data_IF_963127301095
#
_entry.id   IF_963127301095
#
_cell.length_a   1.000
_cell.length_b   1.000
_cell.length_c   1.000
_cell.angle_alpha   90.00
_cell.angle_beta   90.00
_cell.angle_gamma   90.00
#
_symmetry.space_group_name_H-M   'P 1'
#
loop_
_entity.id
_entity.type
_entity.pdbx_description
1 polymer ?
#
# COMPACT_ATOMS: atom_id res chain seq x y z
N UNK A 1 -5.52 -19.11 24.66
CA UNK A 1 -4.19 -18.93 23.90
C UNK A 1 -4.60 -18.25 22.94
N UNK A 2 -4.63 -17.09 22.49
CA UNK A 2 -5.24 -16.46 21.32
C UNK A 2 -4.04 -16.47 20.56
N UNK A 3 -3.74 -17.38 19.32
CA UNK A 3 -3.26 -17.32 18.05
C UNK A 3 -3.92 -16.77 17.14
N UNK A 4 -4.40 -15.39 17.59
CA UNK A 4 -4.77 -14.69 16.79
C UNK A 4 -4.39 -12.83 16.37
N UNK A 5 -3.51 -12.31 16.71
CA UNK A 5 -3.32 -11.36 16.58
C UNK A 5 -1.10 -11.18 16.09
N UNK A 6 -0.76 -12.02 14.31
CA UNK A 6 0.11 -11.66 13.80
C UNK A 6 -0.52 -11.69 12.75
N UNK A 7 -1.25 -10.96 12.76
CA UNK A 7 -2.24 -10.66 11.43
C UNK A 7 -1.30 -9.87 10.53
N UNK A 8 -2.11 -9.85 8.90
CA UNK A 8 -1.45 -8.45 8.21
C UNK A 8 -1.95 -6.94 8.93
N UNK A 9 -2.57 -7.06 9.75
CA UNK A 9 -2.96 -5.58 10.59
C UNK A 9 -1.06 -4.80 11.51
N UNK A 10 0.10 -6.08 11.43
CA UNK A 10 0.46 -5.01 12.44
C UNK A 10 1.28 -4.21 11.61
N UNK A 11 1.66 -2.99 12.46
CA UNK A 11 2.54 -2.28 11.59
C UNK A 11 4.05 -2.56 10.82
N UNK A 12 4.85 -3.35 11.50
CA UNK A 12 5.45 -3.97 10.63
C UNK A 12 5.41 -4.85 9.26
N UNK A 13 4.05 -5.75 9.84
CA UNK A 13 3.81 -6.58 8.08
C UNK A 13 3.19 -5.13 7.26
N UNK A 14 3.02 -4.04 7.47
CA UNK A 14 2.25 -2.96 6.61
C UNK A 14 3.43 -2.43 6.11
N UNK A 15 4.38 -2.31 6.78
CA UNK A 15 5.55 -1.63 6.10
C UNK A 15 6.43 -2.85 5.07
N UNK A 16 6.37 -3.72 5.28
CA UNK A 16 6.91 -4.54 4.54
C UNK A 16 6.11 -4.71 3.28
N UNK A 17 4.88 -5.05 3.36
CA UNK A 17 3.93 -4.61 2.21
C UNK A 17 4.11 -3.58 1.34
N UNK A 18 4.36 -2.78 1.78
CA UNK A 18 4.34 -1.29 1.26
C UNK A 18 6.14 -1.06 0.34
N UNK A 19 7.27 -1.86 0.92
CA UNK A 19 8.49 -2.14 0.51
C UNK A 19 8.32 -2.78 -0.71
N UNK A 20 7.62 -3.80 -0.72
CA UNK A 20 7.11 -5.24 -1.93
C UNK A 20 6.42 -4.03 -3.30
N UNK A 21 5.66 -3.81 -2.65
CA UNK A 21 5.04 -2.43 -3.68
C UNK A 21 5.75 -1.49 -4.20
N UNK A 22 6.97 -0.84 -3.70
CA UNK A 22 7.76 -0.78 -4.32
C UNK A 22 8.75 -1.22 -5.17
N UNK A 23 8.95 -2.17 -4.74
CA UNK A 23 9.87 -3.66 -5.34
C UNK A 23 9.34 -3.76 -6.86
N UNK A 24 7.96 -4.12 -6.74
CA UNK A 24 6.95 -4.61 -8.00
C UNK A 24 7.16 -3.27 -8.96
N UNK A 25 6.53 -2.03 -8.38
CA UNK A 25 6.77 -0.93 -8.86
C UNK A 25 8.08 -0.66 -9.91
N UNK A 26 9.15 -0.76 -9.43
CA UNK A 26 10.41 -0.80 -9.80
C UNK A 26 10.76 -1.94 -10.87
N UNK A 27 9.81 -2.92 -11.07
CA UNK A 27 10.21 -4.22 -11.89
C UNK A 27 9.16 -4.15 -12.88
N UNK A 28 8.49 -2.74 -13.48
CA UNK A 28 7.24 -2.36 -14.11
C UNK A 28 6.65 -2.94 -14.01
N UNK A 29 5.75 -3.82 -12.82
CA UNK A 29 4.83 -4.64 -12.54
C UNK A 29 3.70 -3.27 -12.00
N UNK A 30 3.45 -2.17 -12.47
CA UNK A 30 2.63 -1.35 -11.90
C UNK A 30 1.48 -1.66 -11.29
N UNK A 31 0.30 -2.76 -11.89
CA UNK A 31 -1.14 -3.18 -11.60
C UNK A 31 -0.69 -3.82 -10.02
N UNK A 32 0.25 -4.55 -10.20
CA UNK A 32 0.26 -5.64 -8.92
C UNK A 32 0.96 -4.98 -7.94
N UNK A 33 1.85 -3.57 -7.81
CA UNK A 33 2.12 -2.60 -7.24
C UNK A 33 0.59 -1.70 -6.08
N UNK A 34 -0.33 -1.46 -7.40
CA UNK A 34 -1.30 -0.29 -6.98
C UNK A 34 -1.96 -1.75 -6.00
N UNK A 35 -2.66 -2.74 -6.35
CA UNK A 35 -3.24 -3.37 -6.21
C UNK A 35 -3.20 -3.66 -4.25
N UNK A 36 -1.57 -4.18 -4.31
CA UNK A 36 -0.74 -4.78 -2.71
C UNK A 36 -0.95 -2.94 -1.99
N UNK A 37 -0.73 -1.51 -2.72
CA UNK A 37 -1.03 -0.89 -2.08
C UNK A 37 -2.36 -0.22 -1.62
N UNK A 38 -2.98 -0.60 -2.45
CA UNK A 38 -4.40 -0.10 -2.00
C UNK A 38 -5.18 -0.95 -1.14
N UNK A 39 -4.63 -2.78 -0.25
CA UNK A 39 -5.11 -3.47 0.21
C UNK A 39 -3.44 -2.98 1.78
N UNK A 40 -2.70 -2.71 1.80
CA UNK A 40 -2.01 -1.77 2.50
C UNK A 40 -3.05 -0.26 3.23
N UNK A 41 -3.34 0.52 1.89
CA UNK A 41 -4.13 1.48 2.33
C UNK A 41 -5.44 1.40 3.17
N UNK A 42 -6.02 0.49 2.66
CA UNK A 42 -7.51 0.08 3.36
C UNK A 42 -7.02 -0.57 5.03
N UNK A 43 -6.13 -1.40 5.31
CA UNK A 43 -5.27 -1.80 6.28
C UNK A 43 -5.21 -0.53 7.43
N UNK A 44 -4.08 0.37 6.60
CA UNK A 44 -3.98 1.76 7.43
C UNK A 44 -4.80 2.46 8.21
N UNK A 45 -5.26 2.90 7.17
CA UNK A 45 -7.20 3.16 7.67
C UNK A 45 -8.24 2.39 8.89
N UNK A 46 -7.90 1.46 8.66
CA UNK A 46 -8.86 0.55 9.84
C UNK A 46 -7.89 0.58 10.93
N UNK A 47 -6.47 0.54 10.96
CA UNK A 47 -5.81 0.67 12.51
C UNK A 47 -5.13 1.88 12.39
N UNK A 48 -4.86 3.08 12.07
CA UNK A 48 -4.53 4.45 12.37
C UNK A 48 -5.30 5.22 11.98
N UNK A 49 -6.22 5.07 11.21
CA UNK A 49 -7.58 6.33 10.73
C UNK A 49 -6.99 6.55 9.57
N UNK A 50 -8.04 7.43 9.07
CA UNK A 50 -7.67 8.02 7.43
C UNK A 50 -6.99 9.31 7.94
N UNK A 51 -6.98 9.56 8.75
CA UNK A 51 -5.97 11.73 9.04
C UNK A 51 -4.14 11.28 9.62
N UNK A 52 -3.89 9.69 9.59
CA UNK A 52 -3.00 9.21 10.18
C UNK A 52 -1.78 9.47 9.00
N UNK A 53 -0.51 10.36 8.91
CA UNK A 53 -0.12 10.79 7.82
C UNK A 53 0.58 9.35 7.63
N UNK A 54 1.06 8.46 7.71
CA UNK A 54 1.12 6.63 7.30
C UNK A 54 -0.07 6.51 5.88
N UNK A 55 -1.10 6.78 6.20
CA UNK A 55 -2.47 6.45 5.50
C UNK A 55 -2.58 7.64 4.30
N UNK A 56 -2.39 9.10 4.62
CA UNK A 56 -2.02 9.64 3.79
C UNK A 56 -0.67 9.65 2.52
N UNK A 57 0.29 9.33 3.14
CA UNK A 57 1.48 8.39 2.73
C UNK A 57 0.88 7.55 1.04
N UNK A 58 0.73 6.33 1.77
CA UNK A 58 -0.42 5.55 1.17
C UNK A 58 -1.13 6.27 -0.08
N UNK A 59 -1.75 7.18 0.29
CA UNK A 59 -2.85 7.64 -0.77
C UNK A 59 -1.89 8.25 -1.92
N UNK A 60 -1.12 9.14 -1.52
CA UNK A 60 -0.34 9.86 -2.12
C UNK A 60 0.40 9.06 -3.15
N UNK A 61 0.80 8.04 -2.99
CA UNK A 61 1.92 6.96 -3.28
C UNK A 61 0.75 6.39 -4.53
N UNK A 62 -0.33 5.87 -4.11
CA UNK A 62 -1.42 5.28 -5.30
C UNK A 62 -1.93 6.17 -6.19
N UNK A 63 -2.06 7.63 -5.86
CA UNK A 63 -2.34 8.59 -6.57
C UNK A 63 -1.17 8.91 -7.51
N UNK A 64 -0.12 9.01 -7.43
CA UNK A 64 1.10 9.21 -8.29
C UNK A 64 1.17 7.83 -8.76
N UNK A 65 1.29 6.52 -8.92
CA UNK A 65 1.44 5.39 -9.57
C UNK A 65 0.04 5.64 -10.88
N UNK A 66 -1.55 5.75 -10.46
CA UNK A 66 -2.23 5.92 -11.53
C UNK A 66 -2.07 6.74 -12.17
N UNK A 67 -1.35 7.79 -11.67
CA UNK A 67 -1.26 8.87 -12.97
C UNK A 67 -0.37 8.57 -13.90
N UNK A 68 0.53 7.67 -13.53
CA UNK A 68 1.74 7.38 -14.53
C UNK A 68 1.08 6.34 -15.22
N UNK A 69 0.28 5.32 -15.02
CA UNK A 69 -0.18 4.18 -15.82
C UNK A 69 -0.93 5.24 -16.45
N UNK A 70 -1.66 5.83 -16.48
CA UNK A 70 -2.74 6.72 -17.34
C UNK A 70 -1.78 7.49 -18.94
N UNK A 71 -0.74 7.86 -18.29
CA UNK A 71 0.65 8.27 -19.20
C UNK A 71 0.97 7.05 -20.39
N UNK A 72 0.87 5.93 -19.92
CA UNK A 72 1.83 4.97 -20.61
C UNK A 72 0.82 4.35 -21.51
N UNK A 73 -0.41 4.76 -21.91
CA UNK A 73 -1.85 4.19 -22.48
C UNK A 73 -1.90 4.87 -23.59
N UNK A 74 -0.93 6.12 -24.09
CA UNK A 74 -1.72 7.15 -24.63
C UNK A 74 -0.89 7.10 -26.43
#
# INVERSE_FOLDING_TARGET
MSRRLLGDEHPDTLSSMNSLAYTLHSQSRTDEAISLMEKVLQLRQRILGPDHPRTEESLQVLSCWRMQQVDLGS
#
